data_IF_998497112418
#
_entry.id   IF_998497112418
#
_cell.length_a   1.000
_cell.length_b   1.000
_cell.length_c   1.000
_cell.angle_alpha   90.00
_cell.angle_beta   90.00
_cell.angle_gamma   90.00
#
_symmetry.space_group_name_H-M   'P 1'
#
loop_
_entity.id
_entity.type
_entity.pdbx_description
1 polymer ?
#
# COMPACT_ATOMS: atom_id res chain seq x y z
N UNK A 1 -15.31 -5.40 17.86
CA UNK A 1 -15.15 -4.48 17.13
C UNK A 1 -15.71 -5.17 15.26
N UNK A 2 -16.52 -3.83 15.52
CA UNK A 2 -16.33 -4.40 13.70
C UNK A 2 -15.71 -3.94 12.69
N UNK A 3 -15.11 -5.03 12.40
CA UNK A 3 -14.13 -5.13 11.22
C UNK A 3 -14.16 -4.29 10.26
N UNK A 4 -14.01 -2.60 10.06
CA UNK A 4 -14.50 -2.35 9.05
C UNK A 4 -14.53 -2.64 7.44
N UNK A 5 -13.16 -3.56 6.82
CA UNK A 5 -12.51 -3.78 5.60
C UNK A 5 -13.09 -5.65 5.88
N UNK A 6 -13.58 -6.11 6.59
CA UNK A 6 -13.14 -7.49 6.36
C UNK A 6 -14.00 -8.47 5.50
N UNK A 7 -14.81 -7.35 4.64
CA UNK A 7 -14.85 -7.97 2.91
C UNK A 7 -13.58 -8.07 2.05
N UNK A 8 -12.50 -7.48 2.69
CA UNK A 8 -11.52 -7.60 1.66
C UNK A 8 -10.60 -8.76 2.30
N UNK A 9 -10.60 -9.12 3.60
CA UNK A 9 -9.78 -9.99 3.87
C UNK A 9 -10.60 -11.36 3.99
N UNK A 10 -11.87 -11.54 3.48
CA UNK A 10 -12.82 -12.76 3.39
C UNK A 10 -12.88 -13.19 2.06
N UNK A 11 -12.35 -12.38 0.90
CA UNK A 11 -12.13 -12.68 -0.49
C UNK A 11 -11.11 -13.76 -0.29
N UNK A 12 -10.79 -15.25 -0.68
CA UNK A 12 -9.69 -16.10 -0.95
C UNK A 12 -8.80 -15.50 -2.24
N UNK A 13 -9.56 -14.69 -3.02
CA UNK A 13 -8.93 -14.20 -4.29
C UNK A 13 -7.57 -13.10 -4.18
N UNK A 14 -7.99 -12.16 -2.64
CA UNK A 14 -7.09 -11.66 -2.37
C UNK A 14 -5.92 -11.88 -1.45
N UNK A 15 -4.87 -11.46 -1.57
CA UNK A 15 -3.49 -11.77 -0.62
C UNK A 15 -2.76 -10.32 -0.36
N UNK A 16 -2.80 -10.42 1.32
CA UNK A 16 -2.65 -9.43 2.19
C UNK A 16 -1.50 -9.57 3.02
N UNK A 17 -0.73 -8.86 3.21
CA UNK A 17 0.06 -9.14 4.52
C UNK A 17 0.25 -8.11 5.65
N UNK A 18 0.40 -8.18 7.06
CA UNK A 18 -0.34 -7.84 7.65
C UNK A 18 0.80 -6.87 7.99
N UNK A 19 0.64 -6.04 8.52
CA UNK A 19 1.47 -4.48 8.79
C UNK A 19 1.71 -4.19 10.22
N UNK A 20 2.55 -4.37 11.11
CA UNK A 20 3.03 -3.61 12.31
C UNK A 20 2.63 -2.33 12.30
N UNK A 21 2.56 -2.02 13.76
CA UNK A 21 2.80 -0.33 14.19
C UNK A 21 4.31 -0.19 14.08
N UNK A 22 5.27 -0.66 14.28
CA UNK A 22 6.57 -0.40 14.55
C UNK A 22 6.71 0.15 12.91
N UNK A 23 6.39 -0.65 12.03
CA UNK A 23 6.46 -0.02 10.52
C UNK A 23 6.06 1.08 10.01
N UNK A 24 4.59 1.52 10.63
CA UNK A 24 4.16 2.60 10.19
C UNK A 24 4.99 3.60 11.04
N UNK A 25 5.15 3.87 12.10
CA UNK A 25 6.09 4.17 13.20
C UNK A 25 7.52 4.85 11.71
N UNK A 26 8.01 3.76 11.70
CA UNK A 26 9.84 3.97 10.62
C UNK A 26 9.30 4.78 9.65
N UNK A 27 8.23 4.66 9.15
CA UNK A 27 7.93 5.27 7.89
C UNK A 27 7.18 7.00 8.16
N UNK A 28 6.57 7.37 8.78
CA UNK A 28 6.38 8.15 9.47
C UNK A 28 7.94 9.03 10.09
N UNK A 29 8.67 8.44 10.90
CA UNK A 29 9.68 9.29 11.35
C UNK A 29 10.69 9.54 9.75
N UNK A 30 11.16 8.61 9.18
CA UNK A 30 11.98 8.84 7.86
C UNK A 30 10.78 9.99 7.11
N UNK A 31 9.90 9.92 7.03
CA UNK A 31 9.43 11.05 5.96
C UNK A 31 8.89 12.22 6.72
N UNK A 32 9.02 12.62 7.89
CA UNK A 32 8.97 13.78 9.12
C UNK A 32 7.55 13.85 9.00
N UNK A 33 6.23 12.89 8.60
CA UNK A 33 4.99 13.32 8.70
C UNK A 33 4.00 11.94 9.24
N UNK A 34 2.75 12.40 9.52
CA UNK A 34 2.01 11.47 10.03
C UNK A 34 0.71 11.27 9.05
N UNK A 35 0.91 9.52 8.73
CA UNK A 35 0.13 9.39 8.08
C UNK A 35 -1.43 8.98 8.30
N UNK A 36 -2.66 9.54 7.47
CA UNK A 36 -3.87 9.70 7.67
C UNK A 36 -4.54 8.33 8.89
N UNK A 37 -5.00 8.64 9.46
CA UNK A 37 -5.69 7.79 10.67
C UNK A 37 -6.09 6.53 10.03
N UNK A 38 -7.14 7.10 9.28
CA UNK A 38 -7.90 6.12 8.06
C UNK A 38 -7.27 5.02 7.31
N UNK A 39 -6.29 5.31 6.96
CA UNK A 39 -5.21 4.47 6.49
C UNK A 39 -4.04 3.60 7.34
N UNK A 40 -3.39 4.37 8.53
CA UNK A 40 -3.43 3.53 10.15
C UNK A 40 -4.18 2.53 10.17
N UNK A 41 -5.45 2.86 10.32
CA UNK A 41 -6.24 1.91 10.61
C UNK A 41 -6.70 0.66 9.76
N UNK A 42 -6.57 1.31 8.30
CA UNK A 42 -6.71 0.18 6.99
C UNK A 42 -5.25 -0.66 7.59
N UNK A 43 -4.28 -0.10 7.37
CA UNK A 43 -3.31 -0.91 7.20
C UNK A 43 -3.23 -2.20 8.61
N UNK A 44 -3.89 -2.02 10.08
CA UNK A 44 -3.56 -2.87 10.99
C UNK A 44 -4.85 -3.25 11.00
N UNK A 45 -5.69 -3.11 10.30
CA UNK A 45 -6.77 -4.47 10.08
C UNK A 45 -6.52 -5.15 8.77
N UNK A 46 -5.84 -5.05 7.80
CA UNK A 46 -6.12 -5.30 6.66
C UNK A 46 -4.90 -5.70 6.09
N UNK A 47 -3.66 -4.73 6.48
CA UNK A 47 -2.81 -4.99 5.98
C UNK A 47 -2.32 -4.49 4.52
N UNK A 48 -1.32 -4.80 3.35
CA UNK A 48 -0.68 -4.43 2.45
C UNK A 48 -0.70 -5.48 1.17
N UNK A 49 -0.49 -5.44 0.06
CA UNK A 49 -0.76 -6.81 -1.19
C UNK A 49 -1.88 -6.45 -2.03
N UNK A 50 -2.37 -7.31 -3.09
CA UNK A 50 -3.01 -7.58 -3.95
C UNK A 50 -4.56 -7.46 -3.79
N UNK A 51 -5.34 -7.07 -4.39
CA UNK A 51 -6.56 -7.07 -4.79
C UNK A 51 -6.62 -7.92 -6.21
N UNK A 52 -7.23 -8.66 -6.09
CA UNK A 52 -7.74 -9.49 -7.34
C UNK A 52 -8.43 -9.24 -8.61
N UNK A 53 -7.63 -8.26 -9.65
CA UNK A 53 -8.25 -7.54 -10.60
C UNK A 53 -7.91 -8.44 -11.86
N UNK A 54 -8.51 -7.86 -13.01
CA UNK A 54 -8.70 -9.24 -14.28
C UNK A 54 -6.75 -9.37 -14.72
N UNK A 55 -7.10 -10.70 -15.75
CA UNK A 55 -5.79 -11.14 -15.53
C UNK A 55 -4.43 -10.65 -16.48
N UNK A 56 -5.10 -8.96 -16.90
CA UNK A 56 -4.12 -8.20 -17.01
C UNK A 56 -4.00 -7.16 -16.11
N UNK A 57 -4.39 -6.78 -15.29
CA UNK A 57 -4.44 -5.64 -14.17
C UNK A 57 -4.61 -5.92 -12.88
N UNK A 58 -3.62 -6.13 -11.99
CA UNK A 58 -3.55 -6.68 -10.84
C UNK A 58 -3.62 -5.41 -10.05
N UNK A 59 -4.47 -4.63 -9.07
CA UNK A 59 -4.42 -3.63 -8.17
C UNK A 59 -3.65 -4.13 -6.64
N UNK A 60 -3.23 -3.11 -6.92
CA UNK A 60 -1.80 -3.49 -5.63
C UNK A 60 -1.96 -2.24 -4.49
N UNK A 61 -2.23 -2.48 -3.12
CA UNK A 61 -2.19 -1.73 -2.10
C UNK A 61 -0.97 -1.59 -1.60
N UNK A 62 -0.51 -0.43 -1.46
CA UNK A 62 1.70 -0.14 -1.26
C UNK A 62 1.68 -0.56 0.29
N UNK A 63 2.63 -1.20 0.52
CA UNK A 63 3.35 -1.33 1.95
C UNK A 63 3.67 -0.36 2.33
N UNK A 64 3.64 0.35 3.73
CA UNK A 64 4.02 1.68 4.21
C UNK A 64 5.93 1.98 3.77
N UNK A 65 6.80 1.09 3.76
CA UNK A 65 7.54 1.41 3.30
C UNK A 65 8.11 2.12 1.62
N UNK A 66 6.92 0.47 0.47
CA UNK A 66 7.04 1.31 -0.76
C UNK A 66 5.99 3.08 -0.38
N UNK A 67 5.55 3.08 0.59
CA UNK A 67 5.25 4.18 -0.06
C UNK A 67 6.12 5.88 0.77
N UNK A 68 6.89 4.91 1.48
CA UNK A 68 8.21 5.78 1.88
C UNK A 68 9.16 6.01 0.63
N UNK A 69 9.43 4.76 0.28
CA UNK A 69 10.47 4.62 -0.98
C UNK A 69 10.04 5.17 -2.43
N UNK A 70 8.48 5.46 -2.72
CA UNK A 70 7.82 6.40 -3.78
C UNK A 70 7.99 7.65 -3.32
N UNK A 71 7.52 8.68 -2.03
CA UNK A 71 8.00 9.53 -2.04
C UNK A 71 9.59 10.05 -1.86
N UNK A 72 10.65 9.27 -1.47
CA UNK A 72 11.31 9.54 -1.42
C UNK A 72 12.53 9.75 -2.66
N UNK A 73 11.47 8.78 -3.94
CA UNK A 73 11.95 8.55 -4.89
C UNK A 73 13.58 7.44 -4.92
N UNK A 74 13.68 6.78 -4.41
CA UNK A 74 14.51 5.49 -3.75
C UNK A 74 13.77 4.23 -4.48
N UNK A 75 15.09 3.47 -4.37
CA UNK A 75 14.98 1.72 -5.13
C UNK A 75 14.30 1.73 -6.16
N UNK A 76 13.09 0.85 -6.29
CA UNK A 76 12.43 0.74 -6.93
C UNK A 76 11.87 2.02 -8.07
N UNK A 77 11.66 3.41 -6.97
CA UNK A 77 11.43 4.29 -7.39
C UNK A 77 12.30 5.34 -7.83
N UNK A 78 13.93 5.11 -8.19
CA UNK A 78 14.56 6.07 -8.64
C UNK A 78 14.67 6.60 -9.99
N UNK A 79 14.56 5.89 -10.76
CA UNK A 79 14.32 5.57 -12.52
C UNK A 79 12.88 6.06 -12.72
N UNK A 80 12.12 6.66 -11.93
CA UNK A 80 10.88 6.79 -12.33
C UNK A 80 10.55 8.74 -12.64
N UNK A 81 10.30 8.38 -14.20
CA UNK A 81 10.64 9.73 -14.78
C UNK A 81 9.30 10.84 -14.68
N UNK A 82 8.25 10.57 -13.97
CA UNK A 82 7.11 11.35 -13.62
C UNK A 82 6.27 10.32 -12.65
N UNK A 83 5.34 10.76 -11.85
CA UNK A 83 4.32 10.00 -11.07
C UNK A 83 3.14 9.57 -12.10
N UNK A 84 3.31 10.21 -13.02
CA UNK A 84 1.99 9.91 -13.95
C UNK A 84 2.79 8.34 -14.40
N UNK A 85 3.35 7.87 -14.37
CA UNK A 85 3.79 6.97 -15.52
C UNK A 85 4.22 5.38 -15.01
N UNK A 86 3.74 5.38 -13.38
CA UNK A 86 3.28 4.27 -12.71
C UNK A 86 2.12 3.40 -13.19
N UNK A 87 1.20 4.25 -13.53
CA UNK A 87 -0.40 4.04 -13.74
C UNK A 87 -0.48 3.09 -15.48
N UNK A 88 0.31 2.78 -16.25
CA UNK A 88 0.82 2.19 -17.51
C UNK A 88 1.28 1.35 -17.67
N UNK A 89 1.09 0.01 -16.19
CA UNK A 89 2.12 -1.36 -16.59
C UNK A 89 0.99 -2.21 -16.40
N UNK A 90 -0.41 -1.65 -16.23
CA UNK A 90 -1.16 -3.37 -15.44
C UNK A 90 -0.89 -2.87 -14.40
N UNK A 91 -0.46 -2.67 -13.27
CA UNK A 91 -0.44 -2.45 -12.06
C UNK A 91 -0.93 -0.98 -11.69
N UNK A 92 -2.04 -1.14 -10.64
CA UNK A 92 -2.90 0.06 -10.55
C UNK A 92 -2.52 0.10 -9.22
N UNK A 93 -1.52 1.30 -8.36
CA UNK A 93 -1.29 1.72 -7.26
C UNK A 93 -2.50 2.44 -6.72
N UNK A 94 -3.13 1.86 -5.60
CA UNK A 94 -3.86 2.14 -5.13
C UNK A 94 -3.38 2.62 -3.72
N UNK A 95 -3.03 4.09 -3.55
CA UNK A 95 -2.63 4.62 -2.67
C UNK A 95 -3.88 4.77 -1.25
#
# INVERSE_FOLDING_TARGET
MKVKYSYLASNVNNSFYSVSIEEIRDVEESLKLKLPKELVEFYLEVGYGFIKGSKYNVNRIMSPKSIRDFRLKQNDFEFFPNKYSISNRGIRLLL
#
